data_IF_097019160075
#
_entry.id   IF_097019160075
#
_cell.length_a   1.000
_cell.length_b   1.000
_cell.length_c   1.000
_cell.angle_alpha   90.00
_cell.angle_beta   90.00
_cell.angle_gamma   90.00
#
_symmetry.space_group_name_H-M   'P 1'
#
loop_
_entity.id
_entity.type
_entity.pdbx_description
1 polymer ?
#
# COMPACT_ATOMS: atom_id res chain seq x y z
N UNK A 1 5.99 10.13 -0.46
CA UNK A 1 4.59 11.31 -0.58
C UNK A 1 3.52 10.02 -1.31
N UNK A 2 4.08 9.44 -2.51
CA UNK A 2 3.62 7.99 -3.00
C UNK A 2 2.57 7.86 -2.39
N UNK A 3 2.52 7.44 -1.26
CA UNK A 3 1.51 6.48 -0.68
C UNK A 3 0.01 7.30 -0.17
N UNK A 4 0.25 8.91 -0.06
CA UNK A 4 -1.21 9.40 -0.08
C UNK A 4 -2.07 9.75 -1.30
N UNK A 5 -0.84 9.88 -2.30
CA UNK A 5 -1.53 10.18 -3.82
C UNK A 5 -2.18 8.59 -4.30
N UNK A 6 -1.73 7.64 -4.00
CA UNK A 6 -2.89 6.14 -4.25
C UNK A 6 -3.71 5.78 -3.64
N UNK A 7 -3.68 6.26 -1.91
CA UNK A 7 -4.57 6.17 -1.00
C UNK A 7 -5.71 6.53 -1.92
N UNK A 8 -6.41 6.79 -2.35
CA UNK A 8 -7.56 7.22 -3.15
C UNK A 8 -7.47 5.80 -4.07
N UNK A 9 -6.95 5.51 -4.84
CA UNK A 9 -6.95 4.38 -6.06
C UNK A 9 -7.32 3.53 -5.45
N UNK A 10 -8.61 2.57 -5.75
CA UNK A 10 -9.18 1.01 -5.48
C UNK A 10 -8.45 -0.06 -5.69
N UNK A 11 -7.83 0.56 -7.13
CA UNK A 11 -7.03 -0.22 -8.05
C UNK A 11 -5.29 -0.47 -7.75
N UNK A 12 -4.82 -0.01 -6.58
CA UNK A 12 -3.34 0.06 -5.97
C UNK A 12 -3.84 -0.30 -4.52
N UNK A 13 -2.88 -1.03 -3.82
CA UNK A 13 -2.28 -1.85 -2.82
C UNK A 13 -3.37 -0.74 -1.47
N UNK A 14 -2.32 0.68 -1.54
CA UNK A 14 -3.14 1.74 -0.91
C UNK A 14 -4.59 2.19 -0.74
N UNK A 15 -4.98 2.42 -1.78
CA UNK A 15 -6.97 2.08 -1.75
C UNK A 15 -7.37 0.94 -1.86
N UNK A 16 -6.82 0.02 -1.62
CA UNK A 16 -7.69 -1.53 -2.03
C UNK A 16 -8.46 -1.55 -0.45
N UNK A 17 -8.85 -0.80 0.15
CA UNK A 17 -9.81 -0.43 1.13
C UNK A 17 -11.08 0.18 1.11
N UNK A 18 -10.79 0.81 -0.06
CA UNK A 18 -12.69 1.79 -0.71
C UNK A 18 -13.27 0.16 -1.22
N UNK A 19 -13.10 -1.17 -2.10
CA UNK A 19 -14.22 -1.81 -1.83
C UNK A 19 -15.28 -2.72 -0.92
N UNK A 20 -14.51 -2.22 0.19
CA UNK A 20 -15.03 -3.17 0.99
C UNK A 20 -16.23 -1.81 2.29
N UNK A 21 -16.13 -0.27 1.23
CA UNK A 21 -17.40 0.30 2.20
C UNK A 21 -18.65 0.27 0.86
N UNK A 22 -19.65 0.09 1.58
CA UNK A 22 -20.83 0.89 1.18
C UNK A 22 -21.56 2.29 0.93
N UNK A 23 -22.35 2.87 0.19
CA UNK A 23 -22.81 3.96 0.58
C UNK A 23 -24.11 4.01 0.32
N UNK A 24 -24.38 3.78 1.60
CA UNK A 24 -26.34 3.70 2.05
C UNK A 24 -26.93 5.00 2.48
N UNK A 25 -27.90 5.27 1.87
CA UNK A 25 -28.88 6.47 2.30
C UNK A 25 -30.16 6.51 3.74
N UNK A 26 -29.55 6.80 4.35
CA UNK A 26 -30.52 6.99 5.85
C UNK A 26 -31.70 7.49 5.40
N UNK A 27 -32.94 7.83 5.21
CA UNK A 27 -34.06 8.03 4.76
C UNK A 27 -34.56 8.52 5.81
N UNK A 28 -34.33 8.53 7.19
CA UNK A 28 -34.81 9.24 8.32
C UNK A 28 -33.71 10.28 8.92
N UNK A 29 -32.94 10.74 8.68
CA UNK A 29 -31.62 11.57 8.78
C UNK A 29 -31.65 12.55 7.63
N UNK A 30 -31.89 11.99 6.10
CA UNK A 30 -31.60 12.48 4.54
C UNK A 30 -30.34 12.56 4.38
N UNK A 31 -29.38 11.51 4.85
CA UNK A 31 -27.65 11.73 4.43
C UNK A 31 -27.10 10.69 4.34
N UNK A 32 -25.95 10.60 3.94
CA UNK A 32 -25.23 9.23 3.71
C UNK A 32 -24.23 8.66 4.45
N UNK A 33 -24.52 7.38 4.74
CA UNK A 33 -24.34 6.04 5.32
C UNK A 33 -23.21 5.66 5.14
N UNK A 34 -21.90 5.61 5.76
CA UNK A 34 -20.96 4.75 5.00
C UNK A 34 -21.13 3.55 5.90
N UNK A 35 -21.29 2.22 5.29
CA UNK A 35 -21.25 0.66 5.70
C UNK A 35 -20.09 -0.05 5.64
N UNK A 36 -19.36 -0.36 6.38
CA UNK A 36 -18.06 -1.38 5.79
C UNK A 36 -18.31 -2.80 5.74
N UNK A 37 -18.06 -3.89 5.11
CA UNK A 37 -18.36 -5.09 5.03
C UNK A 37 -16.82 -6.14 5.10
N UNK A 38 -17.14 -7.08 5.20
CA UNK A 38 -15.87 -8.04 5.72
C UNK A 38 -15.07 -8.80 4.31
N UNK A 39 -15.60 -8.59 3.24
CA UNK A 39 -14.98 -8.76 2.08
C UNK A 39 -15.33 -7.40 0.95
N UNK A 40 -14.48 -7.50 -0.13
CA UNK A 40 -14.67 -6.81 -1.03
C UNK A 40 -15.78 -6.76 -1.77
N UNK A 41 -16.55 -5.36 -2.31
CA UNK A 41 -17.67 -5.67 -3.54
C UNK A 41 -16.79 -5.58 -4.65
N UNK A 42 -17.75 -5.72 -5.96
CA UNK A 42 -17.32 -5.54 -7.18
C UNK A 42 -17.31 -3.67 -6.79
N UNK A 43 -16.40 -3.07 -7.83
CA UNK A 43 -15.47 -1.94 -7.18
C UNK A 43 -16.48 -1.22 -8.55
N UNK A 44 -18.26 -1.11 -8.76
CA UNK A 44 -18.82 -0.36 -9.23
C UNK A 44 -18.88 1.33 -8.90
N UNK A 45 -20.19 2.34 -9.15
CA UNK A 45 -20.22 3.61 -9.22
C UNK A 45 -19.76 3.91 -7.62
N UNK A 46 -20.68 3.46 -6.61
CA UNK A 46 -20.29 3.26 -5.30
C UNK A 46 -19.02 3.86 -4.78
N UNK A 47 -17.64 2.58 -5.63
CA UNK A 47 -16.61 2.44 -5.42
C UNK A 47 -15.91 3.84 -6.26
N UNK A 48 -16.35 4.28 -7.15
CA UNK A 48 -15.86 5.45 -7.86
C UNK A 48 -15.93 6.80 -7.47
N UNK A 49 -17.58 6.52 -6.47
CA UNK A 49 -17.45 7.39 -6.09
C UNK A 49 -17.31 7.91 -4.55
N UNK A 50 -16.88 7.00 -4.04
CA UNK A 50 -15.87 7.05 -2.90
C UNK A 50 -14.40 7.10 -2.95
N UNK A 51 -14.03 6.65 -4.38
CA UNK A 51 -12.03 7.11 -4.97
C UNK A 51 -12.62 8.41 -5.27
N UNK A 52 -13.25 9.15 -5.89
CA UNK A 52 -13.34 10.34 -6.00
C UNK A 52 -13.48 11.19 -4.92
N UNK A 53 -14.37 11.10 -3.86
CA UNK A 53 -14.41 11.71 -2.78
C UNK A 53 -13.66 11.70 -1.98
N UNK A 54 -12.76 10.57 -1.82
CA UNK A 54 -11.46 10.61 -1.42
C UNK A 54 -10.34 11.81 -1.85
N UNK A 55 -9.86 11.52 -3.46
CA UNK A 55 -9.29 12.34 -3.92
C UNK A 55 -9.95 13.93 -3.65
N UNK A 56 -10.97 14.21 -4.18
CA UNK A 56 -11.17 15.73 -3.64
C UNK A 56 -11.37 15.95 -2.08
N UNK A 57 -11.00 15.25 -1.15
CA UNK A 57 -10.91 15.64 0.66
C UNK A 57 -9.64 16.13 0.81
N UNK A 58 -8.43 14.98 -0.31
CA UNK A 58 -7.45 14.89 -0.04
C UNK A 58 -6.47 15.59 -0.58
N UNK A 59 -6.90 16.44 -1.96
CA UNK A 59 -6.09 16.56 -2.71
C UNK A 59 -4.82 18.03 -2.90
N UNK A 60 -6.05 19.22 -2.08
CA UNK A 60 -5.79 20.28 -1.83
C UNK A 60 -4.83 20.73 -0.48
N UNK A 61 -4.52 19.47 0.36
CA UNK A 61 -4.10 19.07 1.85
C UNK A 61 -2.97 18.16 1.77
N UNK A 62 -2.78 17.49 0.67
CA UNK A 62 -2.38 16.32 1.11
C UNK A 62 -0.70 16.36 1.44
N UNK A 63 -0.30 17.47 0.94
CA UNK A 63 1.46 17.91 1.85
C UNK A 63 1.22 18.08 3.42
N UNK A 64 0.21 19.13 3.66
CA UNK A 64 0.40 19.47 5.40
C UNK A 64 -0.43 17.97 6.00
N UNK A 65 -1.11 17.07 5.08
CA UNK A 65 -1.73 16.01 5.83
C UNK A 65 -0.50 14.74 5.50
N UNK A 66 0.63 15.10 4.90
CA UNK A 66 1.88 14.08 5.46
C UNK A 66 2.72 14.93 6.17
N UNK A 67 3.10 16.11 6.61
CA UNK A 67 3.69 16.71 7.70
C UNK A 67 3.31 16.10 9.27
N UNK A 68 1.81 16.43 9.16
CA UNK A 68 1.29 16.41 10.56
C UNK A 68 1.13 14.77 11.06
N UNK A 69 1.09 13.78 9.92
CA UNK A 69 1.59 12.59 10.35
C UNK A 69 3.19 12.27 11.07
N UNK A 70 4.12 12.77 9.91
CA UNK A 70 4.97 12.38 10.17
C UNK A 70 5.63 13.12 11.64
N UNK A 71 4.78 14.05 11.90
CA UNK A 71 5.05 14.63 13.34
C UNK A 71 4.70 15.00 14.23
N UNK A 72 3.41 13.20 14.06
CA UNK A 72 2.60 13.25 15.14
C UNK A 72 1.95 11.98 14.93
N UNK A 73 2.88 10.69 15.03
CA UNK A 73 3.06 9.76 14.34
C UNK A 73 2.25 8.86 15.60
N UNK A 74 2.21 8.92 17.00
CA UNK A 74 1.34 8.41 17.63
C UNK A 74 -0.13 9.06 17.90
N UNK A 75 -0.21 10.21 17.20
CA UNK A 75 -1.88 11.04 17.10
C UNK A 75 -3.24 9.30 16.91
N UNK A 76 -3.69 9.73 17.70
CA UNK A 76 -5.39 8.84 17.22
C UNK A 76 -6.25 8.78 16.11
N UNK A 77 -6.67 7.74 15.65
CA UNK A 77 -7.56 8.13 13.89
C UNK A 77 -8.17 9.03 14.27
N UNK A 78 -8.89 9.10 15.57
CA UNK A 78 -10.15 10.30 15.28
C UNK A 78 -9.64 11.92 15.84
N UNK A 79 -8.25 11.79 16.08
CA UNK A 79 -7.80 13.31 16.21
C UNK A 79 -7.30 13.37 14.81
N UNK A 80 -6.43 12.16 14.16
CA UNK A 80 -6.06 12.88 12.74
C UNK A 80 -7.41 13.11 11.96
N UNK A 81 -8.87 12.34 11.79
CA UNK A 81 -9.68 12.74 11.25
C UNK A 81 -10.01 14.50 11.55
N UNK A 82 -10.38 14.76 12.85
CA UNK A 82 -10.73 15.46 12.90
C UNK A 82 -10.14 16.95 12.75
N UNK A 83 -8.26 16.68 12.36
CA UNK A 83 -7.70 17.99 12.18
C UNK A 83 -8.01 17.85 10.57
N UNK A 84 -7.59 16.67 9.83
CA UNK A 84 -8.27 16.81 8.44
C UNK A 84 -9.49 17.11 8.20
N UNK A 85 -10.65 16.91 8.64
CA UNK A 85 -11.50 17.08 8.20
C UNK A 85 -12.38 18.77 8.30
N UNK A 86 -11.63 19.60 9.19
CA UNK A 86 -12.09 20.62 10.28
C UNK A 86 -11.00 21.73 9.88
N UNK A 87 -9.59 21.41 10.56
CA UNK A 87 -8.29 22.17 10.74
C UNK A 87 -7.86 22.59 9.02
N UNK A 88 -7.03 21.52 8.75
CA UNK A 88 -6.17 21.49 7.74
C UNK A 88 -7.44 21.61 6.13
N UNK A 89 -8.21 20.73 6.45
CA UNK A 89 -9.57 20.72 5.37
C UNK A 89 -10.08 21.55 5.40
N UNK A 90 -10.88 21.97 4.08
CA UNK A 90 -12.49 22.60 4.26
C UNK A 90 -13.80 21.87 4.32
N UNK A 91 -13.69 20.74 4.03
CA UNK A 91 -14.82 19.19 3.35
C UNK A 91 -15.78 19.65 4.55
N UNK A 92 -15.63 19.79 5.81
CA UNK A 92 -16.53 19.56 6.92
C UNK A 92 -16.92 20.78 7.63
N UNK A 93 -16.71 22.22 7.13
CA UNK A 93 -16.52 23.11 7.70
C UNK A 93 -18.14 23.52 7.28
N UNK A 94 -18.78 22.83 6.11
CA UNK A 94 -20.23 23.09 5.62
C UNK A 94 -21.04 22.05 6.07
N UNK A 95 -22.41 22.69 6.35
CA UNK A 95 -23.34 21.66 6.29
C UNK A 95 -23.75 20.83 5.43
N UNK A 96 -23.65 19.45 5.15
CA UNK A 96 -23.79 17.91 4.85
C UNK A 96 -24.88 18.41 4.17
N UNK A 97 -25.12 18.72 2.71
CA UNK A 97 -26.93 18.56 2.17
C UNK A 97 -27.65 17.49 2.25
N UNK A 98 -28.95 17.56 2.74
CA UNK A 98 -29.75 16.60 2.32
C UNK A 98 -29.61 15.96 1.25
N UNK A 99 -30.07 14.73 1.34
CA UNK A 99 -30.08 13.51 0.14
C UNK A 99 -31.30 13.54 0.03
N UNK A 100 -31.52 13.36 -1.38
CA UNK A 100 -32.79 13.19 -2.16
C UNK A 100 -33.78 11.82 -1.40
N UNK A 101 -34.51 12.00 -1.27
CA UNK A 101 -35.32 10.42 -1.10
C UNK A 101 -35.66 9.66 -2.09
N UNK A 102 -35.03 9.97 -3.52
CA UNK A 102 -35.58 8.80 -4.13
C UNK A 102 -33.95 8.84 -5.09
N UNK A 103 -33.04 8.89 -4.12
CA UNK A 103 -31.50 8.56 -4.29
C UNK A 103 -31.63 7.18 -3.94
N UNK A 104 -30.76 6.59 -5.20
CA UNK A 104 -30.91 4.68 -5.09
C UNK A 104 -28.96 4.76 -5.34
N UNK A 105 -28.66 4.46 -4.05
CA UNK A 105 -26.91 3.68 -4.09
C UNK A 105 -27.14 2.41 -5.20
N UNK A 106 -26.05 2.01 -5.28
CA UNK A 106 -25.51 0.73 -6.48
C UNK A 106 -25.72 -0.63 -5.97
N UNK A 107 -25.76 0.01 -4.09
CA UNK A 107 -26.19 -1.63 -3.61
C UNK A 107 -24.80 -2.52 -3.78
N UNK A 108 -24.53 -3.44 -2.60
CA UNK A 108 -23.19 -4.17 -2.33
C UNK A 108 -23.72 -5.78 -2.64
N UNK A 109 -22.70 -5.39 -4.07
CA UNK A 109 -22.53 -6.85 -4.77
C UNK A 109 -20.90 -7.54 -4.12
N UNK A 110 -20.89 -8.64 -3.23
CA UNK A 110 -19.97 -9.19 -3.23
C UNK A 110 -18.66 -9.76 -4.63
N UNK A 111 -17.36 -9.69 -4.45
CA UNK A 111 -16.74 -9.90 -5.31
C UNK A 111 -16.59 -11.27 -5.36
N UNK A 112 -16.77 -11.98 -6.56
CA UNK A 112 -16.28 -13.45 -6.63
C UNK A 112 -14.85 -13.91 -5.99
N UNK A 113 -14.68 -15.07 -5.72
CA UNK A 113 -12.83 -15.09 -5.19
C UNK A 113 -12.02 -14.91 -6.20
N UNK A 114 -12.65 -15.58 -7.50
CA UNK A 114 -11.46 -15.22 -8.59
C UNK A 114 -11.53 -14.20 -8.98
N UNK A 115 -12.43 -13.05 -8.97
CA UNK A 115 -12.13 -11.54 -9.10
C UNK A 115 -11.17 -10.78 -8.16
N UNK A 116 -11.60 -11.31 -6.82
CA UNK A 116 -10.77 -10.70 -5.53
C UNK A 116 -9.27 -11.63 -5.59
N UNK A 117 -8.91 -12.40 -5.92
CA UNK A 117 -7.53 -12.59 -6.46
C UNK A 117 -6.98 -12.50 -7.50
N UNK A 118 -7.80 -11.89 -8.82
CA UNK A 118 -7.24 -11.26 -9.91
C UNK A 118 -7.23 -9.78 -9.73
N UNK A 119 -7.99 -9.37 -8.57
CA UNK A 119 -7.68 -7.77 -8.02
C UNK A 119 -6.25 -7.83 -7.61
N UNK A 120 -6.32 -8.70 -6.51
CA UNK A 120 -5.36 -8.48 -5.39
C UNK A 120 -3.76 -8.93 -6.30
N UNK A 121 -3.60 -9.67 -7.57
CA UNK A 121 -2.70 -9.85 -8.52
C UNK A 121 -2.40 -8.82 -8.99
N UNK A 122 -3.69 -7.75 -9.23
CA UNK A 122 -3.43 -6.76 -10.11
C UNK A 122 -2.69 -5.68 -9.51
N UNK A 123 -3.58 -5.22 -8.30
CA UNK A 123 -2.72 -4.16 -7.56
C UNK A 123 -1.27 -4.44 -7.04
N UNK A 124 -0.82 -5.75 -7.07
CA UNK A 124 0.39 -6.17 -5.96
C UNK A 124 1.41 -5.91 -8.14
N UNK A 125 1.17 -6.13 -8.79
CA UNK A 125 1.84 -5.57 -10.35
C UNK A 125 1.83 -4.43 -10.72
N UNK A 126 0.54 -3.14 -10.36
CA UNK A 126 0.61 -1.86 -10.52
C UNK A 126 1.50 -1.07 -9.00
N UNK A 127 1.32 -1.67 -8.34
CA UNK A 127 2.29 -1.30 -6.66
C UNK A 127 3.73 -1.67 -7.45
N UNK A 128 4.24 -2.45 -7.83
CA UNK A 128 5.42 -2.97 -8.09
C UNK A 128 5.87 -2.36 -9.61
N UNK A 129 5.13 -1.82 -10.61
CA UNK A 129 5.73 -1.33 -12.05
C UNK A 129 6.74 0.08 -11.32
N UNK A 130 8.31 -0.58 -10.92
CA UNK A 130 9.08 -0.05 -11.46
C UNK A 130 9.21 0.04 -12.79
N UNK A 131 9.19 1.46 -13.11
CA UNK A 131 9.64 1.81 -15.03
C UNK A 131 11.05 1.34 -15.15
N UNK A 132 11.40 -0.03 -15.26
CA UNK A 132 13.10 -0.49 -15.96
C UNK A 132 12.90 0.24 -17.56
N UNK A 133 14.24 1.53 -17.25
CA UNK A 133 14.70 2.16 -18.31
C UNK A 133 15.06 1.21 -19.43
N UNK A 134 14.77 1.94 -20.48
CA UNK A 134 15.36 0.67 -21.82
C UNK A 134 16.51 0.30 -21.50
N UNK A 135 17.49 0.89 -20.94
CA UNK A 135 19.09 0.74 -19.94
C UNK A 135 19.21 -0.28 -19.55
N UNK A 136 18.03 -0.77 -18.26
CA UNK A 136 18.02 -1.67 -17.78
C UNK A 136 17.60 -3.45 -17.88
N UNK A 137 16.51 -3.24 -18.75
CA UNK A 137 16.45 -4.16 -19.69
C UNK A 137 17.33 -5.31 -20.20
N UNK A 138 18.55 -4.74 -20.55
CA UNK A 138 19.60 -5.52 -20.61
C UNK A 138 20.61 -6.70 -19.32
N UNK A 139 20.46 -5.36 -18.70
CA UNK A 139 21.11 -5.99 -17.28
C UNK A 139 20.29 -6.99 -16.61
N UNK A 140 18.88 -7.20 -16.77
CA UNK A 140 17.67 -7.86 -16.55
C UNK A 140 17.56 -8.91 -16.71
N UNK A 141 17.84 -8.95 -18.26
CA UNK A 141 18.26 -10.23 -18.95
C UNK A 141 19.72 -11.12 -18.90
N UNK A 142 20.32 -10.10 -18.85
CA UNK A 142 22.22 -10.99 -18.41
C UNK A 142 21.54 -11.74 -16.35
N UNK A 143 21.10 -11.29 -16.10
CA UNK A 143 20.93 -11.62 -14.42
C UNK A 143 20.20 -13.22 -14.50
N UNK A 144 19.09 -12.98 -15.83
CA UNK A 144 17.97 -14.17 -15.71
C UNK A 144 19.18 -15.32 -16.63
N UNK A 145 19.68 -15.00 -17.40
CA UNK A 145 20.66 -16.00 -18.59
C UNK A 145 21.25 -16.24 -17.62
N UNK A 146 21.95 -15.98 -16.46
CA UNK A 146 22.76 -16.28 -15.78
C UNK A 146 22.18 -17.28 -14.61
N UNK A 147 21.16 -17.16 -14.37
CA UNK A 147 20.47 -18.51 -13.34
C UNK A 147 19.72 -19.14 -13.81
N UNK A 148 19.95 -19.39 -15.50
CA UNK A 148 19.45 -20.32 -16.48
C UNK A 148 20.41 -21.42 -16.55
N UNK A 149 22.11 -21.24 -16.43
CA UNK A 149 23.26 -21.74 -16.43
C UNK A 149 23.27 -22.41 -15.40
N UNK A 150 22.82 -22.38 -14.17
CA UNK A 150 22.95 -23.99 -12.82
C UNK A 150 22.68 -24.78 -13.89
N UNK A 151 23.24 -25.83 -14.62
CA UNK A 151 23.19 -27.05 -14.94
C UNK A 151 23.56 -28.16 -14.19
N UNK A 152 22.29 -29.28 -14.49
CA UNK A 152 22.44 -30.26 -13.21
C UNK A 152 23.29 -30.84 -13.22
N UNK A 153 24.44 -31.62 -12.39
CA UNK A 153 25.23 -32.55 -12.86
C UNK A 153 26.78 -32.60 -11.78
N UNK A 154 26.36 -33.12 -10.54
CA UNK A 154 27.52 -34.03 -9.90
C UNK A 154 28.62 -34.32 -10.25
N UNK A 155 29.45 -35.30 -9.01
CA UNK A 155 29.29 -35.49 -7.75
C UNK A 155 29.97 -34.97 -6.71
N UNK A 156 29.78 -34.95 -5.63
CA UNK A 156 30.70 -35.09 -4.26
C UNK A 156 31.93 -35.92 -4.64
N UNK A 157 33.24 -35.30 -4.20
CA UNK A 157 34.13 -36.07 -4.13
C UNK A 157 34.96 -35.57 -2.86
N UNK A 158 35.20 -36.88 -1.88
CA UNK A 158 35.69 -36.75 -0.17
C UNK A 158 37.55 -36.14 -0.60
N UNK A 159 37.62 -34.85 0.18
CA UNK A 159 38.55 -35.32 0.31
C UNK A 159 38.80 -34.94 2.30
N UNK A 160 39.61 -36.04 2.65
CA UNK A 160 39.21 -35.88 3.87
C UNK A 160 40.93 -35.37 4.33
N UNK A 161 41.21 -34.29 5.15
CA UNK A 161 42.10 -34.01 6.73
C UNK A 161 43.32 -33.87 5.94
N UNK A 162 43.95 -32.96 6.50
CA UNK A 162 45.38 -32.60 6.91
C UNK A 162 45.05 -30.93 7.60
N UNK A 163 45.01 -31.52 8.95
CA UNK A 163 45.83 -30.66 9.69
C UNK A 163 47.00 -30.14 10.04
N UNK A 164 47.01 -28.86 10.88
CA UNK A 164 48.98 -28.72 11.30
C UNK A 164 50.01 -28.30 10.56
N UNK A 165 50.24 -27.18 10.71
CA UNK A 165 51.36 -26.51 11.74
C UNK A 165 51.75 -25.31 11.08
N UNK A 166 51.45 -24.04 12.21
CA UNK A 166 52.31 -23.18 12.41
C UNK A 166 52.55 -21.87 11.76
N UNK A 167 52.33 -20.78 12.93
CA UNK A 167 53.02 -20.50 14.36
C UNK A 167 52.41 -19.34 15.02
N UNK A 168 52.99 -19.63 16.40
CA UNK A 168 52.07 -18.56 17.19
C UNK A 168 53.25 -17.66 17.98
N UNK A 169 53.74 -16.23 17.49
CA UNK A 169 54.61 -15.21 17.90
C UNK A 169 53.42 -14.28 18.43
N UNK A 170 53.37 -14.15 19.78
CA UNK A 170 52.85 -12.91 20.43
C UNK A 170 53.84 -12.64 21.70
N UNK A 171 54.40 -10.97 20.82
CA UNK A 171 55.14 -10.91 21.91
C UNK A 171 54.47 -10.10 22.80
N UNK A 172 54.74 -10.34 24.29
CA UNK A 172 54.13 -9.37 24.77
C UNK A 172 55.87 -9.51 26.30
N UNK A 173 55.29 -8.00 26.71
CA UNK A 173 56.17 -7.15 28.13
C UNK A 173 57.68 -6.91 28.06
N UNK A 174 58.27 -5.84 28.11
CA UNK A 174 58.77 -5.04 28.98
C UNK A 174 59.13 -3.35 28.76
N UNK A 175 58.13 -2.69 29.75
CA UNK A 175 58.91 -1.90 30.48
C UNK A 175 60.16 -0.72 29.77
N UNK A 176 59.90 0.57 30.45
CA UNK A 176 61.22 1.42 30.75
C UNK A 176 61.82 2.33 29.74
N UNK A 177 61.15 3.56 29.86
CA UNK A 177 61.97 4.53 29.77
C UNK A 177 62.09 5.67 28.78
#
# INVERSE_FOLDING_TARGET
MDMLESFCDPFLPTGGWIPFIEVLHNKEDKRLELKTHDRPGKCDRDCATMSKACTDAIDDVVYDMAEFYVSHKDADVEAIGKKMCYEIGTTCRESVPDVPDDWKGTGYTPASEEDVEMDKLRRMSKGNVQVIGPDEIPKMMEEIDDMENVDEGTPATEQQDQAANGEQEEEDDHDTL
#
